data_IF_975130434770
#
_entry.id   IF_975130434770
#
_cell.length_a   1.000
_cell.length_b   1.000
_cell.length_c   1.000
_cell.angle_alpha   90.00
_cell.angle_beta   90.00
_cell.angle_gamma   90.00
#
_symmetry.space_group_name_H-M   'P 1'
#
loop_
_entity.id
_entity.type
_entity.pdbx_description
1 polymer ?
#
# COMPACT_ATOMS: atom_id res chain seq x y z
N UNK A 1 -5.70 -3.44 4.29
CA UNK A 1 -5.07 -4.14 5.01
C UNK A 1 -5.62 -5.50 5.43
N UNK A 2 -5.02 -6.23 6.16
CA UNK A 2 -5.57 -7.89 5.86
C UNK A 2 -5.35 -8.86 4.67
N UNK A 3 -5.18 -8.34 3.88
CA UNK A 3 -5.27 -9.13 2.85
C UNK A 3 -3.74 -9.23 2.40
N UNK A 4 -2.79 -8.71 3.02
CA UNK A 4 -1.75 -8.66 2.37
C UNK A 4 -1.21 -8.45 0.86
N UNK A 5 -2.25 -7.98 0.39
CA UNK A 5 -2.25 -7.14 -1.16
C UNK A 5 -1.97 -5.95 -1.23
N UNK A 6 -1.14 -5.16 -1.68
CA UNK A 6 -0.83 -3.83 -1.72
C UNK A 6 -1.52 -3.14 -2.84
N UNK A 7 -2.24 -1.95 -2.49
CA UNK A 7 -3.56 -1.34 -3.22
C UNK A 7 -3.16 0.08 -3.30
N UNK A 8 -3.18 1.19 -4.16
CA UNK A 8 -2.85 2.58 -3.58
C UNK A 8 -4.01 2.85 -4.77
N UNK A 9 -4.60 3.30 -5.01
CA UNK A 9 -6.27 3.76 -6.07
C UNK A 9 -7.35 5.04 -5.31
N UNK A 10 -7.20 5.79 -6.59
CA UNK A 10 -8.48 6.48 -5.92
C UNK A 10 -10.09 6.01 -6.36
N UNK A 11 -10.94 6.05 -5.88
CA UNK A 11 -12.33 5.52 -5.72
C UNK A 11 -13.23 6.89 -4.87
N UNK A 12 -14.05 7.55 -5.93
CA UNK A 12 -14.92 8.42 -5.57
C UNK A 12 -14.30 9.72 -4.72
N UNK A 13 -13.28 10.18 -4.98
CA UNK A 13 -12.42 11.11 -4.46
C UNK A 13 -11.54 10.51 -3.33
N UNK A 14 -12.04 9.13 -2.69
CA UNK A 14 -11.25 8.80 -1.85
C UNK A 14 -9.91 7.88 -1.90
N UNK A 15 -9.07 8.61 -0.91
CA UNK A 15 -7.49 7.57 -1.27
C UNK A 15 -8.25 6.09 -0.52
N UNK A 16 -8.03 5.00 -1.29
CA UNK A 16 -7.95 3.83 -0.82
C UNK A 16 -6.16 3.14 -0.73
N UNK A 17 -5.72 3.08 0.36
CA UNK A 17 -4.63 2.64 0.69
C UNK A 17 -4.02 1.01 1.42
N UNK A 18 -3.63 0.42 0.61
CA UNK A 18 -2.97 -0.91 1.64
C UNK A 18 -1.66 -1.37 1.44
N UNK A 19 -0.57 -1.16 2.26
CA UNK A 19 0.86 -1.40 2.32
C UNK A 19 1.12 -2.92 1.56
N UNK A 20 0.33 -3.80 2.07
CA UNK A 20 0.50 -5.11 1.62
C UNK A 20 1.04 -5.91 2.92
N UNK A 21 2.54 -6.63 2.86
CA UNK A 21 2.81 -6.90 3.62
C UNK A 21 4.53 -7.07 4.39
N UNK A 22 5.01 -6.35 4.91
CA UNK A 22 6.44 -6.22 4.77
C UNK A 22 6.85 -7.61 5.30
N UNK A 23 6.47 -8.37 6.19
CA UNK A 23 7.13 -9.55 6.44
C UNK A 23 5.67 -10.83 6.70
N UNK A 24 5.89 -12.36 6.62
CA UNK A 24 5.18 -13.08 7.14
C UNK A 24 4.91 -13.73 5.94
N UNK A 25 3.29 -14.21 5.71
CA UNK A 25 3.28 -15.02 4.54
C UNK A 25 2.09 -14.05 3.49
N UNK A 26 2.65 -14.15 1.96
CA UNK A 26 1.93 -13.40 1.50
C UNK A 26 1.72 -14.37 0.43
N UNK A 27 0.19 -14.62 -0.39
CA UNK A 27 0.11 -14.50 -1.73
C UNK A 27 0.51 -13.97 -2.83
N UNK A 28 1.06 -12.92 -3.03
CA UNK A 28 1.29 -12.09 -3.91
C UNK A 28 2.84 -12.10 -4.80
N UNK A 29 3.67 -13.09 -3.99
CA UNK A 29 5.00 -12.97 -4.42
C UNK A 29 5.85 -11.72 -4.35
N UNK A 30 5.60 -10.67 -3.84
CA UNK A 30 6.87 -9.79 -3.41
C UNK A 30 6.23 -8.89 -1.78
N UNK A 31 6.72 -9.12 -1.04
CA UNK A 31 6.99 -8.20 0.14
C UNK A 31 7.12 -6.83 -0.57
N UNK A 32 6.13 -5.86 0.86
CA UNK A 32 5.68 -4.40 0.00
C UNK A 32 5.60 -3.54 1.33
N UNK A 33 6.26 -2.56 1.47
CA UNK A 33 5.91 -1.01 2.67
C UNK A 33 5.06 -0.51 1.61
N UNK A 34 4.59 0.57 2.74
CA UNK A 34 3.71 2.06 1.85
C UNK A 34 4.04 2.79 2.60
N UNK A 35 4.73 4.09 2.01
CA UNK A 35 4.49 5.46 2.08
C UNK A 35 3.70 6.48 1.90
N UNK A 36 2.96 7.22 2.92
CA UNK A 36 2.23 8.26 2.78
C UNK A 36 2.93 9.24 3.31
N UNK A 37 2.61 10.57 1.73
CA UNK A 37 3.07 11.71 2.28
C UNK A 37 1.75 12.87 2.55
N UNK A 38 2.02 13.07 4.03
CA UNK A 38 0.50 14.13 4.13
C UNK A 38 1.11 15.78 4.45
N UNK A 39 0.85 16.31 3.04
CA UNK A 39 0.73 17.75 3.07
C UNK A 39 -0.55 18.43 2.99
N UNK A 40 -0.51 19.52 1.59
CA UNK A 40 -1.61 20.56 1.63
C UNK A 40 -2.63 18.84 0.48
N UNK A 41 -2.44 18.06 -0.10
CA UNK A 41 -2.93 16.78 -0.45
C UNK A 41 -1.95 15.58 0.14
N UNK A 42 -2.86 14.40 -0.11
CA UNK A 42 -1.91 12.94 0.66
C UNK A 42 -1.57 12.37 -0.50
N UNK A 43 -0.31 12.11 -0.73
CA UNK A 43 0.21 11.19 -1.57
C UNK A 43 0.55 9.61 -1.09
N UNK A 44 0.39 8.74 -2.05
CA UNK A 44 0.48 7.53 -1.38
C UNK A 44 1.76 6.53 -2.22
N UNK A 45 2.73 5.97 -2.20
CA UNK A 45 3.78 4.98 -2.73
C UNK A 45 3.57 3.65 -2.25
N UNK A 46 3.96 2.37 -2.97
CA UNK A 46 3.76 1.30 -2.62
C UNK A 46 5.36 1.07 -3.27
N UNK A 47 6.13 0.64 -2.36
CA UNK A 47 7.53 -0.04 -2.38
C UNK A 47 8.07 -1.36 -2.02
N UNK A 48 8.24 -2.04 -3.75
CA UNK A 48 8.52 -3.90 -3.40
C UNK A 48 9.73 -3.49 -2.71
N UNK A 49 9.79 -4.41 -1.69
CA UNK A 49 10.98 -4.97 -0.60
C UNK A 49 11.27 -6.80 -0.71
N UNK A 50 12.39 -6.93 -0.83
CA UNK A 50 12.63 -8.45 -0.88
C UNK A 50 12.53 -8.77 0.45
#
# INVERSE_FOLDING_TARGET
>A
GHSHKPANHKREGVLLFNPGTATGFLSSGSHSIGILECGDTIEANIVEIE
#
